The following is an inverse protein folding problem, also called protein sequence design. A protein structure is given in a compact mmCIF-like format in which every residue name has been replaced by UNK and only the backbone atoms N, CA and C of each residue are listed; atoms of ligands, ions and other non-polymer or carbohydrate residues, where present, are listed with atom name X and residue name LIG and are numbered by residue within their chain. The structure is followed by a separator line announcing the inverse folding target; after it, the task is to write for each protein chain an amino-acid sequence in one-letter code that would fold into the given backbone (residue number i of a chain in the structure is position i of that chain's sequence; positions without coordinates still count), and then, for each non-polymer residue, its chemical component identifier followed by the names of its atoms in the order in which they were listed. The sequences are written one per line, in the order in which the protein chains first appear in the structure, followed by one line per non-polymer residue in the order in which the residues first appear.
data_IF_080830269532
#
_entry.id   IF_080830269532
#
_cell.length_a   1.000
_cell.length_b   1.000
_cell.length_c   1.000
_cell.angle_alpha   90.00
_cell.angle_beta   90.00
_cell.angle_gamma   90.00
#
_symmetry.space_group_name_H-M   'P 1'
#
loop_
_entity.id
_entity.type
_entity.pdbx_description
1 polymer ?
#
# COMPACT_ATOMS: atom_id res chain seq x y z
N UNK A 1 35.83 34.29 -2.88
CA UNK A 1 34.58 33.74 -3.58
C UNK A 1 34.35 32.57 -3.48
N UNK A 2 33.89 32.07 -2.57
CA UNK A 2 33.62 30.47 -2.08
C UNK A 2 32.28 30.61 -0.81
N UNK A 3 31.61 31.25 -1.78
CA UNK A 3 29.61 30.95 -1.37
C UNK A 3 29.41 30.32 -2.73
N UNK A 4 30.43 29.17 -2.87
CA UNK A 4 30.27 27.79 -3.06
C UNK A 4 28.48 27.46 -2.47
N UNK A 5 27.48 26.79 -2.84
CA UNK A 5 27.70 25.54 -3.26
C UNK A 5 26.34 24.80 -2.26
N UNK A 6 26.20 25.69 -0.91
CA UNK A 6 25.01 25.71 -0.44
C UNK A 6 23.83 25.24 -0.94
N UNK A 7 23.41 25.90 -2.39
CA UNK A 7 22.23 26.33 -2.98
C UNK A 7 21.91 24.49 -3.29
N UNK A 8 22.13 23.65 -3.25
CA UNK A 8 22.36 21.96 -3.86
C UNK A 8 21.96 20.85 -2.51
N UNK A 9 21.41 20.61 -1.59
CA UNK A 9 21.45 19.56 -0.83
C UNK A 9 20.34 19.76 -0.04
N UNK A 10 19.02 21.09 0.24
CA UNK A 10 18.21 21.41 0.48
C UNK A 10 17.08 20.84 -0.67
N UNK A 11 16.89 19.82 -0.58
CA UNK A 11 15.57 18.91 -1.69
C UNK A 11 14.56 19.47 -1.08
N UNK A 12 13.83 20.78 -1.26
CA UNK A 12 12.65 21.05 -0.59
C UNK A 12 11.76 20.09 -1.82
N UNK A 13 11.73 18.86 -1.13
CA UNK A 13 10.89 18.20 -2.01
C UNK A 13 9.43 18.60 -1.45
N UNK A 14 9.00 19.39 -2.39
CA UNK A 14 7.19 19.54 -2.24
C UNK A 14 6.90 18.05 -2.89
N UNK A 15 6.30 17.78 -1.39
CA UNK A 15 5.56 16.49 -2.03
C UNK A 15 4.72 16.82 -2.70
N UNK A 16 4.23 15.93 -4.11
CA UNK A 16 3.13 16.45 -4.44
C UNK A 16 2.04 15.46 -4.16
N UNK A 17 1.36 16.20 -2.95
CA UNK A 17 -0.07 15.45 -2.14
C UNK A 17 -0.76 14.76 -3.29
N UNK A 18 -1.03 15.27 -4.45
CA UNK A 18 -2.16 14.84 -5.05
C UNK A 18 -1.50 13.48 -5.81
N UNK A 19 -0.41 13.39 -6.18
CA UNK A 19 0.47 11.92 -6.82
C UNK A 19 0.63 11.08 -6.02
N UNK A 20 0.76 11.44 -4.18
CA UNK A 20 0.85 10.34 -3.28
C UNK A 20 -0.46 10.03 -3.28
N UNK A 21 -1.56 10.96 -3.08
CA UNK A 21 -2.53 10.26 -2.99
C UNK A 21 -3.46 9.37 -3.88
N UNK A 22 -2.87 9.52 -5.18
CA UNK A 22 -3.06 8.81 -6.32
C UNK A 22 -2.06 7.06 -6.23
N UNK A 23 -0.96 7.67 -5.32
CA UNK A 23 -0.35 6.30 -5.21
C UNK A 23 -0.95 5.26 -4.16
N UNK A 24 -1.44 6.27 -3.14
CA UNK A 24 -2.33 5.55 -2.23
C UNK A 24 -3.74 5.23 -2.63
N UNK A 25 -4.00 5.36 -3.68
CA UNK A 25 -5.40 5.08 -4.33
C UNK A 25 -5.10 3.76 -4.77
N UNK A 26 -3.95 3.42 -6.22
CA UNK A 26 -3.62 2.68 -6.81
C UNK A 26 -3.09 1.11 -6.09
N UNK A 27 -2.60 1.47 -5.02
CA UNK A 27 -2.15 0.77 -4.05
C UNK A 27 -3.30 -0.19 -3.04
N UNK A 28 -4.16 0.42 -2.67
CA UNK A 28 -5.03 0.17 -2.10
C UNK A 28 -6.38 -0.67 -3.17
N UNK A 29 -6.36 -0.30 -4.58
CA UNK A 29 -6.77 -1.22 -5.71
C UNK A 29 -6.10 -2.62 -6.02
N UNK A 30 -4.59 -2.40 -5.89
CA UNK A 30 -3.62 -3.55 -5.96
C UNK A 30 -4.10 -4.35 -4.97
N UNK A 31 -4.36 -3.76 -3.59
CA UNK A 31 -4.80 -5.05 -2.20
C UNK A 31 -5.59 -5.58 -2.23
N UNK A 32 -7.32 -4.97 -2.93
CA UNK A 32 -7.79 -5.35 -3.25
C UNK A 32 -8.06 -6.93 -4.74
N UNK A 33 -6.98 -6.22 -5.41
CA UNK A 33 -7.04 -7.86 -6.68
C UNK A 33 -5.89 -8.75 -6.23
N UNK A 34 -4.76 -8.42 -5.07
CA UNK A 34 -4.33 -9.43 -4.76
C UNK A 34 -5.31 -10.31 -3.49
N UNK A 35 -6.18 -10.00 -2.48
CA UNK A 35 -7.23 -10.33 -1.71
C UNK A 35 -8.11 -10.81 -2.44
N UNK A 36 -8.48 -10.83 -3.66
CA UNK A 36 -9.60 -11.09 -4.38
C UNK A 36 -8.93 -12.49 -5.16
N UNK A 37 -7.52 -12.73 -5.49
CA UNK A 37 -6.85 -13.78 -5.70
C UNK A 37 -6.64 -14.64 -4.47
N UNK A 38 -6.56 -14.38 -3.38
CA UNK A 38 -6.44 -15.52 -2.06
C UNK A 38 -7.57 -16.08 -2.40
N UNK A 39 -8.54 -15.19 -2.21
CA UNK A 39 -10.51 -15.75 -2.19
C UNK A 39 -10.21 -16.82 -3.08
N UNK A 40 -9.61 -16.50 -4.02
CA UNK A 40 -9.76 -17.99 -5.04
C UNK A 40 -9.26 -19.09 -5.15
N UNK A 41 -8.12 -18.58 -4.43
CA UNK A 41 -7.31 -19.60 -4.10
C UNK A 41 -8.10 -20.96 -2.87
N UNK A 42 -8.57 -20.09 -1.78
CA UNK A 42 -9.18 -20.90 -0.75
C UNK A 42 -10.54 -21.32 -1.78
N UNK A 43 -11.14 -20.93 -2.53
CA UNK A 43 -12.40 -21.54 -2.95
C UNK A 43 -11.51 -22.80 -4.02
N UNK A 44 -10.54 -22.46 -4.30
CA UNK A 44 -9.78 -23.82 -5.10
C UNK A 44 -9.34 -24.97 -4.28
N UNK A 45 -8.64 -23.90 -2.86
CA UNK A 45 -8.78 -25.52 -1.79
C UNK A 45 -10.08 -26.39 -1.32
N UNK A 46 -10.89 -25.16 -0.95
CA UNK A 46 -13.02 -25.75 -0.60
C UNK A 46 -13.31 -27.49 -1.48
N UNK A 47 -12.91 -26.88 -3.22
CA UNK A 47 -13.11 -27.60 -3.98
C UNK A 47 -12.17 -28.70 -3.98
N UNK A 48 -10.95 -28.80 -3.48
CA UNK A 48 -10.03 -29.74 -3.95
C UNK A 48 -10.18 -30.91 -2.41
N UNK A 49 -10.56 -32.31 -2.89
CA UNK A 49 -9.89 -33.50 -2.14
C UNK A 49 -8.85 -33.90 -2.40
N UNK A 50 -7.84 -34.38 -1.59
CA UNK A 50 -6.55 -35.00 -1.77
C UNK A 50 -7.02 -36.54 -2.51
N UNK A 51 -8.00 -37.00 -2.09
CA UNK A 51 -8.99 -38.21 -2.61
C UNK A 51 -8.83 -37.98 -4.52
N UNK A 52 -9.03 -36.47 -4.97
CA UNK A 52 -9.47 -36.43 -6.15
C UNK A 52 -7.97 -36.69 -7.05
N UNK A 53 -6.98 -36.57 -6.57
CA UNK A 53 -5.69 -36.73 -6.81
C UNK A 53 -5.42 -38.40 -7.36
N UNK A 54 -6.27 -39.51 -6.79
CA UNK A 54 -6.71 -40.85 -7.13
C UNK A 54 -5.27 -41.88 -6.35
N UNK A 55 -5.93 -43.12 -5.80
CA UNK A 55 -5.62 -43.74 -4.70
C UNK A 55 -3.62 -43.68 -4.78
N UNK A 56 -3.03 -43.40 -5.92
CA UNK A 56 -1.21 -43.18 -5.75
C UNK A 56 -0.52 -42.47 -5.63
N UNK A 57 -1.48 -41.55 -5.92
CA UNK A 57 -1.37 -39.52 -6.05
C UNK A 57 -1.44 -39.34 -4.55
N UNK A 58 -2.16 -39.38 -3.40
CA UNK A 58 -2.62 -39.29 -2.51
C UNK A 58 -1.75 -38.68 -1.39
N UNK A 59 -0.65 -38.59 -1.66
CA UNK A 59 0.86 -37.73 -1.02
C UNK A 59 0.83 -36.70 -2.13
N UNK A 60 1.10 -36.44 -3.33
CA UNK A 60 0.86 -35.17 -4.27
C UNK A 60 -0.72 -34.54 -4.26
N UNK A 61 -1.54 -35.20 -3.97
CA UNK A 61 -2.81 -34.58 -3.51
C UNK A 61 -2.68 -33.60 -2.57
N UNK A 62 -2.13 -34.61 -1.42
CA UNK A 62 -1.82 -33.54 0.28
C UNK A 62 -0.92 -31.95 0.28
N UNK A 63 0.24 -32.60 -0.77
CA UNK A 63 1.06 -31.06 -1.02
C UNK A 63 0.04 -30.46 -1.50
N UNK A 64 -0.36 -30.53 -2.94
CA UNK A 64 -0.99 -29.59 -3.10
C UNK A 64 -2.28 -28.94 -2.82
N UNK A 65 -3.07 -29.49 -1.59
CA UNK A 65 -3.92 -28.63 -0.83
C UNK A 65 -3.39 -27.97 -0.19
N UNK A 66 -2.09 -28.46 0.69
CA UNK A 66 -1.07 -27.52 1.42
C UNK A 66 -0.66 -26.59 0.44
N UNK A 67 -0.24 -26.94 -0.35
CA UNK A 67 0.27 -25.56 -1.22
C UNK A 67 -0.70 -24.51 -1.58
N UNK A 68 -1.96 -24.79 -2.23
CA UNK A 68 -3.02 -23.80 -2.30
C UNK A 68 -3.74 -23.05 -0.71
N UNK A 69 -3.54 -23.97 0.39
CA UNK A 69 -3.67 -23.38 2.25
C UNK A 69 -2.17 -22.36 1.96
N UNK A 70 -1.39 -22.54 1.97
CA UNK A 70 -0.62 -21.70 2.26
C UNK A 70 -0.28 -20.29 1.27
N UNK A 71 -0.61 -20.60 -0.29
CA UNK A 71 -0.75 -18.94 -1.35
C UNK A 71 -1.50 -18.22 -0.52
N UNK A 72 -2.58 -19.26 -0.77
CA UNK A 72 -4.39 -17.91 -0.01
C UNK A 72 -3.84 -17.24 1.39
N UNK A 73 -3.02 -17.85 2.45
CA UNK A 73 -2.27 -17.13 3.47
C UNK A 73 -1.63 -16.28 3.35
N UNK A 74 -0.50 -16.56 2.14
CA UNK A 74 0.60 -15.43 1.92
C UNK A 74 0.01 -14.07 1.16
N UNK A 75 -1.12 -14.85 0.14
CA UNK A 75 -2.17 -13.72 -0.74
C UNK A 75 -2.40 -12.67 0.64
N UNK A 76 -3.56 -13.10 1.40
CA UNK A 76 -4.05 -12.24 2.53
C UNK A 76 -2.44 -11.43 3.10
N UNK A 77 -2.08 -11.81 3.70
CA UNK A 77 -0.94 -11.20 4.70
C UNK A 77 -0.52 -10.14 3.10
N UNK A 78 0.09 -10.24 1.91
CA UNK A 78 0.56 -9.65 1.49
C UNK A 78 -0.71 -8.01 0.77
N UNK A 79 -1.71 -8.81 0.88
CA UNK A 79 -2.94 -7.82 0.32
C UNK A 79 -3.06 -6.68 1.32
N UNK A 80 -2.94 -7.67 3.00
CA UNK A 80 -3.00 -6.61 3.76
C UNK A 80 -1.95 -5.58 4.45
N UNK A 81 -0.36 -5.81 4.00
CA UNK A 81 0.72 -5.17 4.00
C UNK A 81 0.25 -4.27 2.66
N UNK A 82 0.15 -4.51 1.48
CA UNK A 82 -0.15 -3.51 0.52
C UNK A 82 -1.19 -2.34 0.99
N UNK A 83 -2.24 -2.59 1.24
CA UNK A 83 -3.19 -1.88 2.04
C UNK A 83 -2.66 -1.20 3.15
N UNK A 84 -1.98 -1.55 4.15
CA UNK A 84 -1.08 -0.76 5.21
C UNK A 84 -0.22 0.47 4.67
N UNK A 85 0.24 0.02 3.51
CA UNK A 85 1.28 1.17 2.99
C UNK A 85 0.02 2.17 2.05
N UNK A 86 -0.68 2.00 1.56
CA UNK A 86 -1.33 2.79 1.38
C UNK A 86 -2.29 3.91 1.79
N UNK A 87 -2.53 3.03 3.10
CA UNK A 87 -3.21 3.98 3.79
C UNK A 87 -2.08 5.01 4.93
N UNK A 88 -1.07 4.13 5.26
CA UNK A 88 -0.17 5.41 5.73
C UNK A 88 0.38 6.63 4.79
N UNK A 89 0.85 5.95 3.53
CA UNK A 89 0.91 7.11 2.34
C UNK A 89 -0.13 8.11 3.05
N UNK A 90 -1.44 8.33 2.70
CA UNK A 90 -2.40 9.29 2.36
C UNK A 90 -2.83 9.84 3.85
N UNK A 91 -2.31 8.99 5.11
CA UNK A 91 -2.45 9.63 6.19
C UNK A 91 -1.04 10.38 6.70
N UNK A 92 0.10 10.31 5.40
CA UNK A 92 0.98 11.32 5.72
C UNK A 92 0.97 11.98 4.72
N UNK A 93 0.41 12.47 3.76
CA UNK A 93 -0.64 14.01 2.67
C UNK A 93 -1.08 14.14 3.39
N UNK A 94 -2.00 13.68 3.94
CA UNK A 94 -3.45 14.33 4.47
C UNK A 94 -2.36 15.32 5.53
N UNK A 95 -1.30 14.73 6.16
CA UNK A 95 -0.86 15.61 7.62
C UNK A 95 0.39 16.72 6.95
N UNK A 96 0.99 16.20 5.83
CA UNK A 96 1.30 17.55 5.21
C UNK A 96 0.44 18.44 4.60
N UNK A 97 -0.75 18.20 4.13
CA UNK A 97 -1.62 19.26 3.71
C UNK A 97 -2.27 20.20 4.55
N UNK A 98 -2.47 19.63 5.96
CA UNK A 98 -2.74 20.08 7.12
C UNK A 98 -1.67 21.19 7.55
N UNK A 99 -0.61 20.95 7.89
CA UNK A 99 0.40 21.76 7.68
C UNK A 99 0.88 22.89 6.68
N UNK A 100 0.57 22.45 5.79
CA UNK A 100 0.91 24.07 4.31
C UNK A 100 -0.49 24.85 4.63
N UNK A 101 -1.34 24.56 4.95
CA UNK A 101 -2.80 25.39 5.60
C UNK A 101 -3.01 25.88 6.19
N UNK A 102 -2.21 25.17 6.99
CA UNK A 102 -2.18 26.26 9.14
C UNK A 102 -1.21 27.34 8.16
N UNK A 103 0.22 26.83 7.98
CA UNK A 103 1.34 27.74 7.78
C UNK A 103 0.44 28.94 6.82
N UNK A 104 -0.26 28.79 5.84
CA UNK A 104 -0.46 29.81 4.71
C UNK A 104 -1.76 30.04 5.76
N UNK A 105 -2.49 30.06 6.47
CA UNK A 105 -3.60 30.62 7.46
C UNK A 105 -2.86 31.75 8.52
N UNK A 106 -1.68 31.17 8.82
CA UNK A 106 -0.70 31.84 9.62
C UNK A 106 -0.50 33.52 9.08
N UNK A 107 0.10 33.04 8.26
CA UNK A 107 1.06 33.57 7.16
C UNK A 107 -0.18 34.81 6.62
N UNK A 108 -1.02 34.41 6.06
CA UNK A 108 -2.43 35.74 5.61
C UNK A 108 -2.83 36.49 7.03
N UNK A 109 -2.86 35.60 8.07
CA UNK A 109 -2.98 36.93 9.32
C UNK A 109 -2.00 37.56 9.32
N UNK A 110 -0.35 36.94 9.28
CA UNK A 110 0.30 38.37 10.03
C UNK A 110 0.52 39.23 8.80
N UNK A 111 0.35 38.71 7.68
CA UNK A 111 0.11 40.04 6.53
C UNK A 111 -1.24 41.20 6.69
N UNK A 112 -1.95 40.77 6.98
CA UNK A 112 -3.30 40.92 7.44
C UNK A 112 -3.31 42.27 8.64
N UNK A 113 -2.29 42.24 9.49
CA UNK A 113 -1.85 42.91 10.40
C UNK A 113 -0.95 44.12 9.78
N UNK A 114 -0.01 44.22 9.12
CA UNK A 114 0.58 45.36 8.35
C UNK A 114 -0.27 45.84 7.42
N UNK A 115 -1.85 46.16 7.07
CA UNK A 115 -2.50 47.22 6.19
C UNK A 115 -3.44 47.84 7.70
#
# INVERSE_FOLDING_TARGET
MRIAAEARGEIDMLMDIAAVQGIAGELRGSAGEINAAALRAADCLRGFESSDAGRDYRTTGERLGQGLADISRYLFSWANCVNDCGTALRASADSCAGVDQATATNLGAVAGVFE
#
